data_IF_815859589806
#
_entry.id   IF_815859589806
#
_cell.length_a   1.000
_cell.length_b   1.000
_cell.length_c   1.000
_cell.angle_alpha   90.00
_cell.angle_beta   90.00
_cell.angle_gamma   90.00
#
_symmetry.space_group_name_H-M   'P 1'
#
loop_
_entity.id
_entity.type
_entity.pdbx_description
1 polymer ?
#
# COMPACT_ATOMS: atom_id res chain seq x y z
N UNK A 1 -10.85 -2.51 -25.95
CA UNK A 1 -10.83 -1.18 -26.66
C UNK A 1 -11.81 -0.63 -25.71
N UNK A 2 -12.22 -0.67 -24.30
CA UNK A 2 -13.32 -0.19 -24.12
C UNK A 2 -12.89 0.88 -22.05
N UNK A 3 -11.75 1.57 -22.46
CA UNK A 3 -11.73 2.12 -21.25
C UNK A 3 -12.54 3.56 -21.04
N UNK A 4 -13.32 3.93 -22.48
CA UNK A 4 -14.42 4.82 -22.27
C UNK A 4 -15.67 4.65 -21.92
N UNK A 5 -15.94 5.05 -20.57
CA UNK A 5 -17.51 5.33 -20.26
C UNK A 5 -17.52 5.60 -19.06
N UNK A 6 -17.87 6.94 -19.90
CA UNK A 6 -18.93 7.77 -18.38
C UNK A 6 -18.01 8.26 -17.57
N UNK A 7 -18.00 10.26 -17.57
CA UNK A 7 -17.51 11.21 -16.89
C UNK A 7 -17.32 10.14 -15.19
N UNK A 8 -16.67 9.20 -15.38
CA UNK A 8 -16.63 8.76 -13.67
C UNK A 8 -15.60 9.68 -12.75
N UNK A 9 -15.68 10.27 -12.10
CA UNK A 9 -14.83 11.44 -11.33
C UNK A 9 -14.05 10.29 -10.38
N UNK A 10 -13.36 10.24 -10.25
CA UNK A 10 -12.25 9.37 -9.89
C UNK A 10 -12.12 10.18 -8.20
N UNK A 11 -12.17 9.10 -7.34
CA UNK A 11 -11.77 9.76 -5.70
C UNK A 11 -10.90 8.67 -5.08
N UNK A 12 -10.16 9.10 -4.36
CA UNK A 12 -9.61 8.48 -3.69
C UNK A 12 -9.34 8.94 -2.05
N UNK A 13 -10.71 8.28 -1.33
CA UNK A 13 -10.97 8.70 0.05
C UNK A 13 -10.61 7.97 1.55
N UNK A 14 -9.84 6.92 0.43
CA UNK A 14 -8.85 5.75 2.02
C UNK A 14 -8.45 4.93 0.96
N UNK A 15 -7.13 4.74 1.45
CA UNK A 15 -6.39 3.75 0.61
C UNK A 15 -5.33 2.41 1.66
N UNK A 16 -4.73 1.63 0.93
CA UNK A 16 -3.82 0.95 1.82
C UNK A 16 -2.78 0.61 1.42
N UNK A 17 -1.39 0.39 2.62
CA UNK A 17 -0.53 0.09 1.52
C UNK A 17 -0.08 -1.53 2.40
N UNK A 18 0.68 -2.28 1.47
CA UNK A 18 0.72 -3.32 1.90
C UNK A 18 2.14 -3.87 1.80
N UNK A 19 3.37 -4.12 3.20
CA UNK A 19 4.30 -3.83 3.46
C UNK A 19 4.94 -2.74 4.11
N UNK A 20 4.91 -3.24 5.66
CA UNK A 20 5.38 -1.88 6.16
C UNK A 20 6.88 -1.71 7.24
N UNK A 21 7.87 -2.17 5.42
CA UNK A 21 9.05 -1.91 5.36
C UNK A 21 9.22 0.04 6.14
N UNK A 22 10.30 0.23 5.45
CA UNK A 22 10.68 1.73 5.19
C UNK A 22 10.22 2.34 4.14
N UNK A 23 9.97 2.19 3.02
CA UNK A 23 8.87 2.43 2.00
C UNK A 23 7.44 2.10 2.64
N UNK A 24 6.90 1.09 2.41
CA UNK A 24 5.72 1.25 2.72
C UNK A 24 5.18 2.16 4.28
N UNK A 25 6.03 2.23 5.28
CA UNK A 25 5.27 3.03 6.24
C UNK A 25 5.53 4.47 5.88
N UNK A 26 6.47 4.78 5.04
CA UNK A 26 6.76 5.68 4.97
C UNK A 26 5.86 6.38 3.63
N UNK A 27 5.36 5.53 3.33
CA UNK A 27 4.18 5.60 2.01
C UNK A 27 2.70 6.14 2.53
N UNK A 28 2.77 5.00 3.92
CA UNK A 28 1.25 5.08 4.53
C UNK A 28 1.39 6.41 5.29
N UNK A 29 2.59 6.76 5.77
CA UNK A 29 2.81 8.53 6.36
C UNK A 29 2.30 9.61 5.95
N UNK A 30 2.97 9.43 4.38
CA UNK A 30 2.66 10.50 3.43
C UNK A 30 0.94 10.90 3.09
N UNK A 31 0.41 9.48 2.70
CA UNK A 31 -0.71 9.16 2.90
C UNK A 31 -1.94 9.99 3.66
N UNK A 32 -1.40 9.59 4.78
CA UNK A 32 -2.11 9.94 6.04
C UNK A 32 -1.95 11.76 6.17
N UNK A 33 -0.58 12.32 6.04
CA UNK A 33 -0.35 13.57 5.92
C UNK A 33 -1.38 14.41 4.55
N UNK A 34 -1.43 13.54 4.17
CA UNK A 34 -2.26 14.57 3.32
C UNK A 34 -4.30 14.16 3.74
N UNK A 35 -4.38 14.01 4.81
CA UNK A 35 -6.13 13.99 5.17
C UNK A 35 -6.51 12.48 4.96
N UNK A 36 -6.02 11.65 4.14
CA UNK A 36 -6.50 10.60 3.67
C UNK A 36 -5.53 8.96 4.69
N UNK A 37 -7.39 8.41 5.16
CA UNK A 37 -7.34 7.35 6.10
C UNK A 37 -6.69 6.08 5.03
N UNK A 38 -5.29 5.80 6.05
CA UNK A 38 -4.79 4.74 5.56
C UNK A 38 -4.68 3.57 6.41
N UNK A 39 -5.03 1.74 5.50
CA UNK A 39 -4.48 1.10 6.10
C UNK A 39 -2.81 -0.07 5.68
N UNK A 40 -2.12 0.17 6.90
CA UNK A 40 -0.79 -0.27 6.77
C UNK A 40 -0.61 -2.08 6.95
N UNK A 41 -0.82 -2.54 6.19
CA UNK A 41 -0.52 -4.55 6.63
C UNK A 41 0.55 -4.44 5.95
N UNK A 42 1.03 -6.07 6.97
CA UNK A 42 2.12 -7.08 6.66
C UNK A 42 1.94 -8.33 7.12
N UNK A 43 2.48 -9.35 6.69
CA UNK A 43 2.41 -10.55 7.29
C UNK A 43 2.84 -10.55 8.65
N UNK A 44 2.42 -11.75 9.05
CA UNK A 44 2.30 -12.26 10.55
C UNK A 44 3.73 -12.35 10.57
N UNK A 45 4.18 -12.02 11.84
CA UNK A 45 5.98 -12.84 12.21
C UNK A 45 5.58 -14.41 11.97
N UNK A 46 6.32 -14.94 10.65
CA UNK A 46 6.27 -16.33 10.75
C UNK A 46 6.22 -17.47 12.21
N UNK A 47 7.96 -16.58 13.20
CA UNK A 47 7.88 -17.28 14.31
C UNK A 47 8.68 -15.84 15.18
N UNK A 48 8.44 -16.86 17.01
CA UNK A 48 8.76 -16.37 18.12
C UNK A 48 10.18 -15.76 18.01
N UNK A 49 10.54 -14.84 18.54
CA UNK A 49 12.40 -14.73 18.79
C UNK A 49 12.62 -15.16 20.14
N UNK A 50 13.65 -15.32 20.35
CA UNK A 50 14.41 -15.83 21.74
C UNK A 50 13.25 -14.71 22.83
N UNK A 51 13.53 -13.34 22.59
CA UNK A 51 13.07 -12.69 23.57
C UNK A 51 11.49 -12.98 23.90
N UNK A 52 10.94 -13.42 22.63
CA UNK A 52 9.22 -13.73 22.46
C UNK A 52 8.98 -14.98 23.47
N UNK A 53 10.00 -15.52 23.42
CA UNK A 53 9.67 -16.91 23.83
C UNK A 53 10.46 -16.72 25.34
N UNK A 54 11.24 -16.11 25.80
CA UNK A 54 11.24 -16.17 27.32
C UNK A 54 10.15 -15.23 28.38
N UNK A 55 9.42 -14.20 27.07
CA UNK A 55 8.48 -13.37 27.96
C UNK A 55 7.11 -14.10 27.55
N UNK A 56 7.18 -15.53 26.89
CA UNK A 56 6.04 -15.88 26.66
C UNK A 56 4.81 -15.39 26.04
N UNK A 57 5.35 -15.19 24.95
CA UNK A 57 4.52 -14.18 24.19
C UNK A 57 3.09 -15.14 23.38
N UNK A 58 1.91 -15.08 23.09
CA UNK A 58 0.80 -15.42 23.03
C UNK A 58 0.48 -14.76 21.38
N UNK A 59 1.39 -16.06 19.78
CA UNK A 59 1.31 -15.93 19.01
C UNK A 59 0.07 -15.63 18.14
N UNK A 60 -1.25 -16.20 19.23
CA UNK A 60 -2.67 -15.71 18.36
C UNK A 60 -3.09 -13.96 18.92
N UNK A 61 -2.18 -13.19 19.79
CA UNK A 61 -2.39 -12.35 20.08
C UNK A 61 -2.52 -10.73 19.11
N UNK A 62 -3.24 -10.02 18.80
CA UNK A 62 -3.01 -9.38 18.11
C UNK A 62 -1.20 -8.16 18.12
N UNK A 63 -1.20 -8.09 19.32
CA UNK A 63 0.17 -7.73 19.62
C UNK A 63 1.16 -8.09 18.66
N UNK A 64 0.61 -9.81 18.69
CA UNK A 64 2.51 -10.22 18.02
C UNK A 64 1.95 -10.25 16.60
N UNK A 65 0.54 -10.63 16.00
CA UNK A 65 0.27 -10.98 14.71
C UNK A 65 0.36 -9.55 13.76
N UNK A 66 0.24 -8.65 14.41
CA UNK A 66 -0.07 -6.78 13.96
C UNK A 66 1.58 -6.47 13.84
N UNK A 67 2.42 -6.96 14.47
CA UNK A 67 4.12 -6.15 14.73
C UNK A 67 4.75 -5.91 13.86
N UNK A 68 4.65 -6.24 12.84
CA UNK A 68 5.65 -6.10 11.40
C UNK A 68 5.06 -4.32 11.03
N UNK A 69 3.21 -4.59 10.82
CA UNK A 69 2.54 -2.86 10.42
C UNK A 69 2.93 -1.73 11.99
N UNK A 70 2.69 -2.62 13.46
CA UNK A 70 2.76 -1.76 14.39
C UNK A 70 3.94 -1.01 14.55
N UNK A 71 5.00 -1.65 14.29
CA UNK A 71 6.80 -1.25 14.06
C UNK A 71 7.07 -0.13 13.16
N UNK A 72 6.15 -0.39 11.87
CA UNK A 72 6.16 0.34 10.53
C UNK A 72 5.51 1.65 11.31
N UNK A 73 4.78 1.80 11.45
CA UNK A 73 3.93 2.75 12.14
C UNK A 73 4.86 3.71 13.33
N UNK A 74 5.01 2.92 14.02
CA UNK A 74 5.91 3.49 15.45
C UNK A 74 6.89 4.05 14.91
N UNK A 75 7.65 3.74 13.72
CA UNK A 75 8.91 4.41 13.39
C UNK A 75 8.46 5.52 12.27
N UNK A 76 7.58 5.61 11.60
CA UNK A 76 6.98 6.89 10.97
C UNK A 76 6.75 8.09 12.06
N UNK A 77 6.05 7.52 12.92
CA UNK A 77 5.40 8.50 13.91
C UNK A 77 6.57 8.90 15.23
N UNK A 78 7.86 8.30 15.06
CA UNK A 78 9.08 8.77 15.83
C UNK A 78 8.73 10.16 16.11
N UNK A 79 8.86 10.63 17.17
CA UNK A 79 9.14 12.37 17.29
C UNK A 79 10.69 12.93 16.91
N UNK A 80 11.40 11.71 17.21
CA UNK A 80 12.81 12.68 16.42
C UNK A 80 13.45 12.04 15.42
N UNK A 81 12.61 10.77 14.61
CA UNK A 81 13.09 10.42 13.21
C UNK A 81 11.93 10.32 12.36
N UNK A 82 10.96 10.16 13.01
CA UNK A 82 9.17 9.92 11.95
C UNK A 82 9.19 10.98 10.68
N UNK A 83 8.61 10.56 9.78
CA UNK A 83 8.44 11.34 8.74
C UNK A 83 6.91 11.39 8.68
N UNK A 84 6.52 11.16 9.56
CA UNK A 84 4.88 11.47 9.63
C UNK A 84 4.97 13.76 9.96
N UNK A 85 4.29 14.34 9.35
CA UNK A 85 4.49 15.55 9.15
C UNK A 85 3.73 16.10 10.58
N UNK A 86 2.25 15.54 11.05
CA UNK A 86 1.32 16.31 11.85
C UNK A 86 1.51 15.12 12.71
N UNK A 87 1.73 14.62 13.66
CA UNK A 87 1.53 13.36 14.63
C UNK A 87 0.17 13.25 15.13
N UNK A 88 -0.76 14.33 15.03
CA UNK A 88 -2.44 14.36 15.14
C UNK A 88 -2.47 13.08 13.65
N UNK A 89 -2.51 13.30 12.34
CA UNK A 89 -2.15 12.33 11.39
C UNK A 89 -2.12 11.04 11.53
N UNK A 90 -1.23 10.11 12.51
CA UNK A 90 -0.72 9.08 13.12
C UNK A 90 -2.47 8.54 12.98
N UNK A 91 -3.12 9.03 13.65
CA UNK A 91 -4.80 8.44 13.84
C UNK A 91 -5.51 7.71 12.57
N UNK A 92 -4.90 8.64 11.47
CA UNK A 92 -5.62 8.51 10.49
C UNK A 92 -4.56 6.70 9.91
N UNK A 93 -3.99 6.41 10.50
CA UNK A 93 -2.62 4.79 10.05
C UNK A 93 -3.40 3.69 10.73
N UNK A 94 -4.30 2.61 10.42
CA UNK A 94 -4.81 1.72 10.77
C UNK A 94 -3.63 0.40 11.01
N UNK A 95 -3.24 -0.24 11.32
CA UNK A 95 -2.85 -1.24 11.70
C UNK A 95 -3.19 -2.69 11.14
N UNK A 96 -2.27 -3.47 10.36
CA UNK A 96 -3.02 -4.97 10.83
C UNK A 96 -2.23 -6.03 10.22
N UNK A 97 -2.34 -7.18 9.42
CA UNK A 97 -1.93 -7.83 8.98
C UNK A 97 -2.78 -8.55 7.90
N UNK A 98 -1.85 -9.86 6.88
CA UNK A 98 -2.43 -10.19 5.65
C UNK A 98 -3.33 -11.60 5.71
N UNK A 99 -3.63 -11.69 7.42
CA UNK A 99 -4.23 -12.91 8.05
C UNK A 99 -5.86 -12.91 8.14
N UNK A 100 -5.53 -11.72 9.23
CA UNK A 100 -6.91 -11.59 9.35
C UNK A 100 -7.50 -10.27 9.11
N UNK A 101 -7.20 -9.30 8.43
CA UNK A 101 -7.51 -7.89 7.63
C UNK A 101 -7.72 -7.77 6.91
N UNK A 102 -7.73 -8.69 5.62
CA UNK A 102 -8.25 -8.05 4.31
C UNK A 102 -9.66 -7.83 3.76
N UNK A 103 -10.45 -8.22 4.65
CA UNK A 103 -11.75 -7.42 4.68
C UNK A 103 -11.62 -6.36 4.62
N UNK A 104 -10.59 -5.46 5.18
CA UNK A 104 -10.65 -3.88 5.30
C UNK A 104 -10.21 -3.18 3.76
N UNK A 105 -9.53 -3.94 2.96
CA UNK A 105 -9.37 -3.65 1.71
C UNK A 105 -10.68 -3.38 0.88
N UNK A 106 -11.57 -3.77 1.23
CA UNK A 106 -13.03 -3.79 0.46
C UNK A 106 -13.65 -1.92 0.21
N UNK A 107 -13.15 -1.41 1.31
CA UNK A 107 -13.20 0.20 1.95
C UNK A 107 -12.46 0.60 1.10
N UNK A 108 -11.13 0.49 0.67
CA UNK A 108 -10.21 1.00 0.26
C UNK A 108 -10.15 1.65 -1.40
N UNK A 109 -10.22 3.09 -1.60
CA UNK A 109 -9.73 3.49 -3.22
C UNK A 109 -8.59 3.55 -4.11
N UNK A 110 -7.50 2.66 -3.52
CA UNK A 110 -6.06 2.51 -3.42
C UNK A 110 -5.37 1.65 -3.23
N UNK A 111 -4.96 0.79 -3.31
CA UNK A 111 -3.90 -0.46 -2.83
C UNK A 111 -2.75 -0.25 -3.48
N UNK A 112 -1.61 0.00 -2.57
CA UNK A 112 -0.27 0.00 -2.61
C UNK A 112 0.75 -1.17 -2.24
N UNK A 113 0.83 -1.81 -3.36
CA UNK A 113 1.91 -2.86 -3.22
C UNK A 113 3.40 -2.32 -2.62
N UNK A 114 4.25 -2.46 -1.74
CA UNK A 114 5.34 -2.31 -1.15
C UNK A 114 5.75 -3.35 -0.35
N UNK A 115 6.19 -4.85 -1.22
CA UNK A 115 6.43 -6.07 -0.44
C UNK A 115 8.19 -6.16 -1.10
N UNK A 116 8.30 -7.26 -0.69
CA UNK A 116 9.91 -7.32 -1.60
C UNK A 116 9.91 -7.58 -2.82
N UNK A 117 11.07 -7.13 -3.16
CA UNK A 117 11.23 -6.81 -4.60
C UNK A 117 11.50 -8.70 -5.40
N UNK A 118 10.30 -9.45 -5.38
CA UNK A 118 10.18 -10.92 -6.47
C UNK A 118 9.17 -10.41 -6.65
N UNK A 119 9.30 -11.50 -8.14
CA UNK A 119 7.83 -11.21 -8.92
C UNK A 119 7.38 -11.84 -8.72
N UNK A 120 7.31 -13.74 -8.11
CA UNK A 120 6.17 -14.62 -7.62
C UNK A 120 5.79 -14.07 -6.55
N UNK A 121 6.46 -13.23 -5.86
CA UNK A 121 6.12 -13.11 -4.52
C UNK A 121 4.99 -11.84 -4.58
N UNK A 122 4.94 -10.52 -5.78
CA UNK A 122 4.25 -9.95 -5.93
C UNK A 122 2.66 -10.32 -6.49
N UNK A 123 2.98 -11.14 -7.03
CA UNK A 123 2.17 -12.23 -8.27
C UNK A 123 1.12 -12.61 -7.20
N UNK A 124 1.89 -13.56 -5.96
CA UNK A 124 1.32 -14.20 -4.92
C UNK A 124 -0.12 -13.37 -4.17
N UNK A 125 0.55 -12.32 -3.82
CA UNK A 125 -0.21 -10.81 -2.56
C UNK A 125 -0.99 -10.39 -3.71
N UNK A 126 -1.16 -9.89 -4.55
CA UNK A 126 -2.00 -9.61 -6.10
C UNK A 126 -3.11 -10.27 -5.90
N UNK A 127 -2.90 -12.35 -6.49
CA UNK A 127 -3.63 -12.99 -6.56
C UNK A 127 -4.81 -13.22 -5.09
N UNK A 128 -3.94 -13.39 -3.93
CA UNK A 128 -4.62 -13.36 -2.53
C UNK A 128 -5.45 -12.00 -2.01
N UNK A 129 -5.42 -10.96 -2.61
CA UNK A 129 -5.71 -9.53 -2.16
C UNK A 129 -6.74 -9.70 -3.02
N UNK A 130 -7.11 -10.14 -4.68
CA UNK A 130 -8.08 -9.48 -5.71
C UNK A 130 -9.52 -9.76 -5.30
N UNK A 131 -9.78 -10.76 -4.28
CA UNK A 131 -11.06 -10.93 -3.98
C UNK A 131 -11.97 -9.82 -3.06
N UNK A 132 -10.59 -9.22 -1.91
CA UNK A 132 -11.27 -8.34 -1.10
C UNK A 132 -11.02 -6.80 -1.82
N UNK A 133 -10.66 -6.59 -3.16
CA UNK A 133 -10.30 -5.28 -4.05
C UNK A 133 -11.96 -4.81 -4.11
N UNK A 134 -11.51 -3.81 -3.76
CA UNK A 134 -13.17 -2.76 -4.13
C UNK A 134 -13.61 -2.73 -5.38
N UNK A 135 -14.46 -2.47 -6.32
CA UNK A 135 -14.37 -2.49 -7.48
C UNK A 135 -13.96 -1.33 -8.27
N UNK A 136 -13.28 -1.18 -9.23
CA UNK A 136 -13.25 -0.11 -9.30
C UNK A 136 -11.84 0.49 -8.95
N UNK A 137 -10.93 0.01 -8.30
CA UNK A 137 -9.89 0.32 -6.74
C UNK A 137 -8.88 0.51 -7.88
N UNK A 138 -7.61 2.03 -7.45
CA UNK A 138 -6.65 1.85 -7.98
C UNK A 138 -5.83 0.80 -7.01
N UNK A 139 -4.97 -0.47 -7.97
CA UNK A 139 -3.76 -1.03 -7.51
C UNK A 139 -2.67 -0.25 -8.00
N UNK A 140 -1.62 -0.38 -7.14
CA UNK A 140 -0.39 -0.42 -7.73
C UNK A 140 0.67 -1.02 -6.75
N UNK A 141 2.00 -1.19 -7.43
CA UNK A 141 3.30 -1.72 -7.37
C UNK A 141 4.54 -0.27 -6.72
N UNK A 142 4.93 -0.11 -5.81
CA UNK A 142 6.10 0.36 -5.60
C UNK A 142 7.87 0.26 -5.62
N UNK A 143 7.83 -1.27 -6.76
CA UNK A 143 8.43 -1.48 -7.15
C UNK A 143 9.68 -0.73 -8.09
N UNK A 144 10.88 -0.82 -8.27
CA UNK A 144 11.87 -0.25 -8.55
C UNK A 144 12.27 -0.58 -9.99
N UNK A 145 12.58 -2.28 -10.15
CA UNK A 145 13.24 -3.39 -11.30
C UNK A 145 12.19 -4.21 -11.76
N UNK A 146 11.34 -4.77 -10.67
CA UNK A 146 9.98 -5.75 -11.36
C UNK A 146 8.79 -5.00 -12.68
N UNK A 147 9.20 -5.64 -13.32
CA UNK A 147 7.90 -5.60 -14.29
C UNK A 147 6.91 -5.77 -13.92
N UNK A 148 6.19 -3.87 -14.43
CA UNK A 148 4.66 -3.75 -14.27
C UNK A 148 3.80 -4.65 -14.75
N UNK A 149 3.94 -4.82 -15.71
CA UNK A 149 3.25 -5.73 -17.22
C UNK A 149 3.15 -7.16 -16.44
N UNK A 150 4.20 -7.51 -15.75
CA UNK A 150 4.77 -8.94 -15.31
C UNK A 150 3.89 -9.51 -13.87
N UNK A 151 3.95 -8.10 -13.22
CA UNK A 151 3.03 -8.17 -11.69
C UNK A 151 1.62 -8.67 -11.75
N UNK A 152 1.04 -7.59 -12.70
CA UNK A 152 -0.25 -7.66 -13.19
C UNK A 152 -0.56 -8.75 -13.84
N UNK A 153 0.22 -9.64 -13.83
CA UNK A 153 -0.28 -11.32 -14.51
C UNK A 153 -0.83 -11.94 -13.10
N UNK A 154 -0.63 -11.76 -11.90
CA UNK A 154 -1.43 -11.96 -10.63
C UNK A 154 -2.67 -11.18 -10.79
N UNK A 155 -3.36 -10.65 -11.20
CA UNK A 155 -4.53 -10.07 -11.87
C UNK A 155 -5.56 -10.58 -12.97
N UNK A 156 -6.90 -10.74 -12.48
CA UNK A 156 -7.50 -10.57 -13.78
C UNK A 156 -7.54 -9.83 -14.82
N UNK A 157 -7.33 -9.97 -15.90
CA UNK A 157 -7.61 -9.36 -17.16
C UNK A 157 -8.19 -8.04 -17.02
N UNK A 158 -9.29 -7.71 -16.60
CA UNK A 158 -10.37 -6.91 -15.96
C UNK A 158 -9.42 -6.08 -15.30
N UNK A 159 -9.04 -6.44 -14.13
CA UNK A 159 -7.99 -5.60 -12.55
C UNK A 159 -6.75 -5.02 -13.38
N UNK A 160 -6.22 -5.65 -14.75
CA UNK A 160 -4.84 -4.97 -15.05
C UNK A 160 -5.26 -3.73 -15.94
N UNK A 161 -6.20 -3.42 -16.11
CA UNK A 161 -6.75 -1.90 -16.53
C UNK A 161 -6.51 -0.83 -15.06
N UNK A 162 -6.58 -1.29 -14.35
CA UNK A 162 -6.48 -0.23 -12.91
C UNK A 162 -5.09 -0.15 -12.40
N UNK A 163 -4.20 -1.41 -12.83
CA UNK A 163 -2.75 -1.41 -12.16
C UNK A 163 -1.77 -0.87 -13.08
N UNK A 164 -0.88 -0.16 -11.98
CA UNK A 164 0.14 0.78 -12.20
C UNK A 164 1.57 0.90 -11.55
N UNK A 165 2.61 1.18 -11.62
CA UNK A 165 3.73 1.41 -10.81
C UNK A 165 3.51 3.09 -10.48
N UNK A 166 3.68 3.39 -9.33
CA UNK A 166 3.83 4.37 -7.96
C UNK A 166 5.11 3.94 -7.43
N UNK A 167 6.35 4.80 -8.10
CA UNK A 167 8.13 4.57 -7.51
C UNK A 167 7.72 5.77 -7.17
N UNK A 168 7.76 5.55 -5.53
CA UNK A 168 8.33 6.51 -4.23
C UNK A 168 9.95 6.37 -4.28
N UNK A 169 10.33 8.00 -3.90
CA UNK A 169 11.73 7.53 -3.62
C UNK A 169 11.69 8.05 -2.32
N UNK A 170 12.85 7.25 -1.61
CA UNK A 170 13.40 7.52 -0.16
C UNK A 170 13.74 8.53 0.52
N UNK A 171 13.29 9.29 1.56
CA UNK A 171 12.22 9.38 2.30
C UNK A 171 11.12 9.63 1.23
N UNK A 172 9.86 9.15 1.22
CA UNK A 172 8.85 9.68 0.77
C UNK A 172 8.45 11.00 1.13
N UNK A 173 8.43 11.87 2.21
CA UNK A 173 8.21 12.99 2.52
C UNK A 173 9.03 13.79 2.29
N UNK A 174 10.38 13.58 1.85
CA UNK A 174 11.31 14.63 1.60
C UNK A 174 11.27 14.63 -0.25
N UNK A 175 11.47 13.56 -0.77
CA UNK A 175 11.69 13.28 -2.59
C UNK A 175 10.59 13.55 -3.10
N UNK A 176 10.44 14.54 -3.33
CA UNK A 176 9.16 15.29 -3.76
C UNK A 176 8.72 14.57 -5.30
N UNK A 177 9.52 12.89 -6.00
CA UNK A 177 9.28 12.64 -7.33
C UNK A 177 8.29 11.54 -7.05
N UNK A 178 7.47 11.30 -7.73
CA UNK A 178 6.74 10.26 -7.87
C UNK A 178 6.77 9.30 -9.31
N UNK A 179 7.09 8.90 -9.52
CA UNK A 179 7.14 7.63 -10.86
C UNK A 179 5.61 7.32 -10.99
N UNK A 180 5.56 7.33 -12.16
CA UNK A 180 3.70 6.77 -12.44
C UNK A 180 4.31 5.77 -14.19
N UNK A 181 4.31 4.53 -13.70
CA UNK A 181 4.61 3.30 -14.56
C UNK A 181 3.73 2.67 -15.11
N UNK A 182 3.30 2.99 -16.52
CA UNK A 182 2.03 2.32 -16.57
C UNK A 182 2.24 0.54 -17.04
N UNK A 183 1.64 -0.22 -16.80
CA UNK A 183 1.80 -1.56 -17.86
C UNK A 183 0.94 -1.44 -18.56
N UNK A 184 0.74 -3.00 -19.30
CA UNK A 184 0.64 -2.76 -20.92
C UNK A 184 -0.73 -2.70 -21.01
N UNK A 185 -1.46 -2.73 -19.94
CA UNK A 185 -3.03 -2.58 -20.29
C UNK A 185 -3.72 -1.76 -19.12
N UNK A 186 -2.95 -1.19 -18.67
CA UNK A 186 -3.55 0.09 -17.77
C UNK A 186 -3.87 0.94 -18.10
N UNK A 187 -4.98 1.55 -18.19
CA UNK A 187 -6.27 2.79 -18.63
C UNK A 187 -5.34 4.32 -18.54
N UNK A 188 -5.27 4.50 -19.93
CA UNK A 188 -4.94 6.26 -20.20
C UNK A 188 -5.37 7.14 -18.58
N UNK A 189 -6.82 7.03 -18.77
CA UNK A 189 -7.94 7.70 -17.50
C UNK A 189 -6.88 7.06 -16.29
N UNK A 190 -6.72 6.60 -15.37
CA UNK A 190 -6.13 6.03 -14.54
C UNK A 190 -4.72 6.74 -14.70
N UNK A 191 -4.17 6.56 -15.26
CA UNK A 191 -2.89 7.44 -15.48
C UNK A 191 -2.84 9.04 -15.24
N UNK A 192 -3.69 9.23 -16.14
CA UNK A 192 -4.44 10.87 -15.66
C UNK A 192 -4.30 11.62 -14.82
N UNK A 193 -5.20 10.47 -13.80
CA UNK A 193 -5.98 10.25 -12.50
C UNK A 193 -5.01 10.27 -11.47
N UNK A 194 -3.75 9.63 -11.31
CA UNK A 194 -3.06 9.52 -10.61
C UNK A 194 -1.97 10.24 -10.58
N UNK A 195 -1.66 10.88 -12.16
CA UNK A 195 -0.72 12.27 -12.06
C UNK A 195 -1.06 13.63 -11.22
N UNK A 196 -2.82 13.73 -11.67
CA UNK A 196 -3.00 14.67 -10.47
C UNK A 196 -3.50 14.89 -9.55
N UNK A 197 -3.09 13.55 -8.89
CA UNK A 197 -3.58 13.43 -7.31
C UNK A 197 -2.38 13.22 -7.30
N UNK A 198 -1.01 12.94 -7.56
CA UNK A 198 0.45 12.85 -6.90
C UNK A 198 0.63 14.39 -6.68
N UNK A 199 0.41 15.36 -8.15
CA UNK A 199 0.84 16.52 -7.83
C UNK A 199 0.03 17.76 -7.32
N UNK A 200 -1.51 17.23 -6.61
CA UNK A 200 -2.44 17.93 -5.82
C UNK A 200 -2.31 17.37 -4.48
N UNK A 201 -2.48 16.52 -4.39
CA UNK A 201 -2.81 16.12 -3.47
C UNK A 201 -1.69 14.98 -2.86
N UNK A 202 -0.71 14.51 -2.85
CA UNK A 202 0.74 14.42 -2.31
C UNK A 202 1.91 15.30 -2.33
N UNK A 203 1.39 15.79 -3.26
CA UNK A 203 2.59 17.34 -3.54
C UNK A 203 4.14 17.01 -4.07
#
# INVERSE_FOLDING_TARGET
>A
MDCINKTTSFSIQKAAVIGAGTMGAGIAALVADAGIPVILLDIVPPKLTEEDVIKGVDTKSRTFRDRFAQGGKERVCDPKRGTIYDPEHATLITVGNLEDDLELLRDCDWVVEVIIEDLKAKQDLLEKIRTYLKPGAFISSNTSGVSITGIAQGLPREMRKQFLGTHFFNPPRYMHLLELIPGQETCPDRMAFMKEFGERVLG
#
